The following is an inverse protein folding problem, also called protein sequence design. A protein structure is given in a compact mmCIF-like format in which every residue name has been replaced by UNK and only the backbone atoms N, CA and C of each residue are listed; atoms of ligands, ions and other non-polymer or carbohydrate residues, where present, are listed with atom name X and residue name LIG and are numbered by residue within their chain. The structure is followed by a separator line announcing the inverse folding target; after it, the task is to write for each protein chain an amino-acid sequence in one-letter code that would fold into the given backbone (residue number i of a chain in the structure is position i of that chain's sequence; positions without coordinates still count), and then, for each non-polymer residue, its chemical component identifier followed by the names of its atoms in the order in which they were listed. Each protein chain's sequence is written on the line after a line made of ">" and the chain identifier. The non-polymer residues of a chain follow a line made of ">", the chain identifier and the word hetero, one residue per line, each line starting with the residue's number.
data_IF_820180118444
#
_entry.id   IF_820180118444
#
_cell.length_a   1.000
_cell.length_b   1.000
_cell.length_c   1.000
_cell.angle_alpha   90.00
_cell.angle_beta   90.00
_cell.angle_gamma   90.00
#
_symmetry.space_group_name_H-M   'P 1'
#
loop_
_entity.id
_entity.type
_entity.pdbx_description
1 polymer ?
#
# COMPACT_ATOMS: atom_id res chain seq x y z
N UNK A 1 -16.20 1.73 -13.74
CA UNK A 1 -16.22 0.99 -12.46
C UNK A 1 -17.11 -0.02 -12.35
N UNK A 2 -17.89 0.07 -12.75
CA UNK A 2 -18.86 -1.39 -12.41
C UNK A 2 -19.00 -1.98 -13.60
N UNK A 3 -17.58 -2.90 -14.10
CA UNK A 3 -17.89 -3.20 -15.33
C UNK A 3 -17.60 -4.90 -14.69
N UNK A 4 -18.28 -6.25 -15.55
CA UNK A 4 -17.92 -7.13 -15.34
C UNK A 4 -16.65 -7.73 -15.44
N UNK A 5 -15.87 -7.08 -16.90
CA UNK A 5 -14.97 -7.58 -17.25
C UNK A 5 -13.66 -6.39 -16.74
N UNK A 6 -13.13 -7.55 -15.69
CA UNK A 6 -11.98 -6.30 -14.78
C UNK A 6 -11.17 -5.54 -16.13
N UNK A 7 -10.45 -5.83 -17.40
CA UNK A 7 -9.71 -5.53 -17.91
C UNK A 7 -10.05 -4.48 -18.70
N UNK A 8 -11.71 -3.84 -18.51
CA UNK A 8 -12.75 -3.23 -18.78
C UNK A 8 -12.57 -2.06 -18.53
N UNK A 9 -12.22 -2.35 -16.81
CA UNK A 9 -12.83 -1.71 -15.95
C UNK A 9 -11.83 0.06 -15.88
N UNK A 10 -12.26 0.79 -15.81
CA UNK A 10 -11.64 2.13 -15.58
C UNK A 10 -10.60 2.07 -14.49
N UNK A 11 -9.15 2.64 -14.79
CA UNK A 11 -8.10 2.75 -14.14
C UNK A 11 -8.22 4.00 -13.25
N UNK A 12 -7.20 3.79 -11.80
CA UNK A 12 -7.69 4.94 -10.96
C UNK A 12 -7.49 6.58 -11.37
N UNK A 13 -5.94 6.43 -12.54
CA UNK A 13 -5.83 7.23 -13.30
C UNK A 13 -6.92 7.71 -13.85
N UNK A 14 -7.24 7.28 -14.86
CA UNK A 14 -8.71 7.65 -16.05
C UNK A 14 -10.09 7.78 -14.86
N UNK A 15 -10.04 7.91 -13.46
CA UNK A 15 -11.06 7.85 -12.83
C UNK A 15 -10.89 9.10 -12.17
N UNK A 16 -9.69 9.42 -11.65
CA UNK A 16 -8.90 10.55 -10.77
C UNK A 16 -9.52 12.13 -12.20
N UNK A 17 -8.62 11.60 -13.11
CA UNK A 17 -9.51 12.61 -14.43
C UNK A 17 -10.51 12.96 -15.27
N UNK A 18 -11.65 11.84 -14.32
CA UNK A 18 -13.26 12.18 -14.48
C UNK A 18 -13.80 13.62 -14.30
N UNK A 19 -14.46 14.03 -15.19
CA UNK A 19 -15.28 15.77 -15.05
C UNK A 19 -15.85 15.60 -13.37
N UNK A 20 -16.54 14.55 -13.48
CA UNK A 20 -16.86 14.62 -11.88
C UNK A 20 -15.90 14.95 -10.61
N UNK A 21 -14.65 14.63 -10.64
CA UNK A 21 -13.73 15.06 -9.60
C UNK A 21 -13.20 16.23 -10.34
N UNK A 22 -13.37 16.90 -11.46
CA UNK A 22 -12.39 18.04 -12.07
C UNK A 22 -12.35 19.52 -10.49
N UNK A 23 -13.42 19.54 -9.77
CA UNK A 23 -13.22 20.85 -8.75
C UNK A 23 -12.34 19.91 -7.90
N UNK A 24 -11.89 19.13 -8.00
CA UNK A 24 -10.53 18.20 -6.62
C UNK A 24 -9.63 17.64 -7.28
N UNK A 25 -9.59 17.65 -8.42
CA UNK A 25 -8.15 16.97 -8.92
C UNK A 25 -7.12 17.35 -9.29
N UNK A 26 -6.26 17.40 -8.52
CA UNK A 26 -4.47 18.07 -8.58
C UNK A 26 -3.45 17.05 -8.60
N UNK A 27 -3.11 17.22 -9.82
CA UNK A 27 -1.90 15.96 -9.92
C UNK A 27 -0.51 15.77 -8.93
N UNK A 28 -0.12 17.26 -8.43
CA UNK A 28 0.84 17.70 -7.75
C UNK A 28 0.29 17.37 -5.75
N UNK A 29 -0.97 16.59 -5.93
CA UNK A 29 -1.39 16.08 -4.49
C UNK A 29 -1.50 14.61 -4.43
N UNK A 30 -1.74 14.14 -5.72
CA UNK A 30 -1.60 12.53 -5.34
C UNK A 30 -0.52 12.15 -6.26
N UNK A 31 0.02 11.58 -5.15
CA UNK A 31 1.43 10.71 -5.47
C UNK A 31 1.54 9.10 -5.81
N UNK A 32 2.47 8.79 -6.81
CA UNK A 32 2.57 7.51 -6.22
C UNK A 32 3.27 6.93 -5.57
N UNK A 33 3.14 5.86 -4.87
CA UNK A 33 4.48 4.81 -4.33
C UNK A 33 5.26 4.96 -5.04
N UNK A 34 6.69 5.17 -5.14
CA UNK A 34 7.99 4.75 -5.99
C UNK A 34 8.32 3.57 -5.63
N UNK A 35 8.26 3.08 -4.86
CA UNK A 35 8.27 1.19 -4.72
C UNK A 35 7.04 0.42 -4.37
N UNK A 36 7.47 -0.44 -5.10
CA UNK A 36 6.48 -1.69 -4.90
C UNK A 36 6.50 -1.92 -3.23
N UNK A 37 5.29 -2.60 -2.55
CA UNK A 37 5.53 -3.35 -1.14
C UNK A 37 5.63 -4.95 -1.36
N UNK A 38 6.75 -5.23 -0.87
CA UNK A 38 7.11 -6.54 -1.06
C UNK A 38 6.71 -7.56 0.07
N UNK A 39 5.82 -8.58 -0.22
CA UNK A 39 4.84 -9.45 0.19
C UNK A 39 6.04 -10.89 0.42
N UNK A 40 6.80 -10.33 1.19
CA UNK A 40 7.91 -11.72 1.08
C UNK A 40 7.60 -12.68 2.51
N UNK A 41 7.12 -11.92 3.54
CA UNK A 41 6.12 -12.80 4.57
C UNK A 41 5.69 -13.55 4.30
N UNK A 42 4.24 -13.17 3.44
CA UNK A 42 3.58 -14.63 2.63
C UNK A 42 4.14 -16.00 2.05
N UNK A 43 4.87 -15.93 1.39
CA UNK A 43 5.51 -17.03 0.91
C UNK A 43 6.60 -17.64 1.20
N UNK A 44 6.82 -16.82 2.74
CA UNK A 44 7.43 -17.60 3.61
C UNK A 44 6.90 -18.82 4.32
N UNK A 45 7.16 -19.82 4.91
CA UNK A 45 6.41 -20.54 6.19
C UNK A 45 6.48 -20.10 7.59
N UNK A 46 6.44 -18.88 7.82
CA UNK A 46 6.63 -18.28 9.38
C UNK A 46 5.66 -19.04 10.37
N UNK A 47 6.68 -19.43 11.52
CA UNK A 47 6.02 -19.86 12.59
C UNK A 47 5.90 -18.78 13.19
N UNK A 48 4.70 -19.06 14.26
CA UNK A 48 3.90 -17.97 15.33
C UNK A 48 5.13 -17.22 15.97
N UNK A 49 6.02 -17.97 16.35
CA UNK A 49 7.35 -17.17 16.93
C UNK A 49 8.31 -16.40 15.68
N UNK A 50 8.36 -16.84 14.89
CA UNK A 50 9.12 -15.66 13.94
C UNK A 50 8.25 -14.86 13.77
N UNK A 51 6.89 -15.09 13.33
CA UNK A 51 6.12 -13.71 13.41
C UNK A 51 6.02 -12.38 14.91
N UNK A 52 5.88 -12.92 15.69
CA UNK A 52 6.28 -12.68 17.28
C UNK A 52 7.42 -11.61 16.91
N UNK A 53 8.92 -12.16 16.70
CA UNK A 53 9.97 -11.70 16.22
C UNK A 53 9.83 -10.69 15.28
N UNK A 54 9.19 -10.49 14.21
CA UNK A 54 9.14 -10.03 13.27
C UNK A 54 8.17 -8.13 13.71
N UNK A 55 7.44 -8.79 14.43
CA UNK A 55 6.52 -7.69 14.76
C UNK A 55 7.21 -6.76 16.01
N UNK A 56 7.75 -7.63 17.13
CA UNK A 56 9.10 -7.06 17.77
C UNK A 56 10.40 -6.17 17.83
N UNK A 57 10.36 -6.87 16.11
CA UNK A 57 11.69 -6.27 15.67
C UNK A 57 11.00 -4.53 14.83
N UNK A 58 9.96 -4.95 14.16
CA UNK A 58 9.11 -3.40 13.42
C UNK A 58 8.98 -2.74 14.93
N UNK A 59 8.62 -3.10 16.37
CA UNK A 59 8.39 -2.21 17.14
C UNK A 59 9.67 -1.45 17.66
N UNK A 60 10.30 -1.87 17.71
CA UNK A 60 11.77 -1.66 18.38
C UNK A 60 12.40 -0.12 17.02
N UNK A 61 12.21 -0.76 15.67
CA UNK A 61 12.62 0.37 15.07
C UNK A 61 11.57 1.30 14.88
N UNK A 62 10.19 1.37 15.07
CA UNK A 62 9.68 2.41 14.91
C UNK A 62 9.82 3.32 16.45
N UNK A 63 10.36 2.67 17.54
CA UNK A 63 10.45 3.18 18.95
C UNK A 63 12.45 2.66 19.53
N UNK A 64 13.19 4.02 18.53
CA UNK A 64 14.14 3.67 18.93
C UNK A 64 14.80 3.82 20.28
N UNK A 65 13.99 4.76 20.64
CA UNK A 65 14.34 5.04 22.11
C UNK A 65 14.33 3.92 23.53
N UNK A 66 13.65 2.92 22.89
CA UNK A 66 13.45 2.01 23.93
C UNK A 66 14.45 0.84 23.22
N UNK A 67 15.58 1.04 22.29
CA UNK A 67 16.41 0.14 21.93
C UNK A 67 17.39 -0.09 23.55
N UNK A 68 17.63 -0.66 24.24
CA UNK A 68 18.46 -1.09 24.85
C UNK A 68 19.65 -1.43 24.56
#
# INVERSE_FOLDING_TARGET
>A
MLVFDPDRRITVDEALNHPYLVSLHEINEEPTCPSPFYFDFEQSSLSEDDIKENIWTESLNFNPEEKI
#
